data_IF_417405937643
#
_entry.id   IF_417405937643
#
_cell.length_a   1.000
_cell.length_b   1.000
_cell.length_c   1.000
_cell.angle_alpha   90.00
_cell.angle_beta   90.00
_cell.angle_gamma   90.00
#
_symmetry.space_group_name_H-M   'P 1'
#
loop_
_entity.id
_entity.type
_entity.pdbx_description
1 polymer ?
#
# COMPACT_ATOMS: atom_id res chain seq x y z
N UNK A 1 -15.03 27.56 -4.29
CA UNK A 1 -15.29 26.17 -4.26
C UNK A 1 -14.47 25.44 -3.61
N UNK A 2 -13.22 25.77 -2.82
CA UNK A 2 -12.23 25.27 -2.19
C UNK A 2 -11.83 24.12 -2.50
N UNK A 3 -11.73 23.86 -4.15
CA UNK A 3 -10.64 22.65 -4.47
C UNK A 3 -9.10 22.95 -4.19
N UNK A 4 -8.55 21.91 -4.03
CA UNK A 4 -7.38 21.97 -3.52
C UNK A 4 -6.58 21.00 -5.12
N UNK A 5 -7.16 20.33 -5.87
CA UNK A 5 -6.39 19.36 -6.92
C UNK A 5 -7.38 19.03 -7.71
N UNK A 6 -6.67 18.19 -8.31
CA UNK A 6 -7.74 17.08 -9.19
C UNK A 6 -6.75 16.03 -9.71
N UNK A 7 -7.51 14.68 -9.90
CA UNK A 7 -7.49 13.81 -10.32
C UNK A 7 -7.67 14.36 -11.79
N UNK A 8 -6.55 14.04 -12.59
CA UNK A 8 -6.26 13.93 -14.33
C UNK A 8 -6.27 12.65 -14.94
N UNK A 9 -7.04 11.46 -15.84
CA UNK A 9 -6.99 10.37 -16.10
C UNK A 9 -7.72 10.46 -17.66
N UNK A 10 -7.25 8.90 -17.80
CA UNK A 10 -7.85 8.87 -19.51
C UNK A 10 -7.07 9.07 -20.54
N UNK A 11 -5.75 9.23 -20.40
CA UNK A 11 -4.61 9.96 -21.03
C UNK A 11 -3.91 8.73 -22.09
N UNK A 12 -3.58 7.63 -21.39
CA UNK A 12 -3.52 6.06 -21.92
C UNK A 12 -2.48 6.40 -23.14
N UNK A 13 -1.15 7.46 -23.02
CA UNK A 13 -0.37 7.47 -24.02
C UNK A 13 0.92 8.23 -22.96
N UNK A 14 1.99 8.24 -23.74
CA UNK A 14 3.16 8.90 -23.46
C UNK A 14 4.23 8.93 -24.52
N UNK A 15 3.64 9.72 -25.78
CA UNK A 15 3.95 10.28 -26.36
C UNK A 15 4.58 11.62 -26.61
N UNK A 16 5.23 12.51 -27.12
CA UNK A 16 5.77 13.78 -26.98
C UNK A 16 4.86 14.76 -26.47
N UNK A 17 3.26 14.27 -27.25
CA UNK A 17 2.37 15.69 -27.00
C UNK A 17 1.34 15.50 -25.53
N UNK A 18 1.33 14.38 -25.14
CA UNK A 18 0.75 13.95 -24.06
C UNK A 18 2.17 14.51 -22.48
N UNK A 19 3.26 14.11 -23.00
CA UNK A 19 4.03 14.80 -22.21
C UNK A 19 4.18 16.03 -21.90
N UNK A 20 4.42 16.89 -22.78
CA UNK A 20 3.76 18.58 -23.06
C UNK A 20 2.85 18.73 -22.66
N UNK A 21 1.87 17.86 -22.16
CA UNK A 21 0.22 18.14 -21.72
C UNK A 21 0.53 17.84 -19.85
N UNK A 22 1.40 17.03 -19.68
CA UNK A 22 1.39 17.01 -18.56
C UNK A 22 2.33 18.10 -17.92
N UNK A 23 3.16 18.42 -18.34
CA UNK A 23 3.75 19.87 -18.38
C UNK A 23 3.01 21.08 -17.87
N UNK A 24 2.29 21.34 -18.92
CA UNK A 24 0.96 22.86 -18.98
C UNK A 24 0.39 22.44 -17.92
N UNK A 25 0.25 21.27 -17.57
CA UNK A 25 -1.28 20.80 -16.35
C UNK A 25 -0.33 20.68 -15.06
N UNK A 26 1.10 20.60 -15.02
CA UNK A 26 1.67 20.49 -14.17
C UNK A 26 2.02 22.41 -13.61
N UNK A 27 2.56 22.83 -14.71
CA UNK A 27 2.63 24.63 -14.64
C UNK A 27 1.20 24.80 -14.12
N UNK A 28 -0.18 24.92 -14.91
CA UNK A 28 -1.25 25.54 -14.84
C UNK A 28 -2.02 25.60 -13.30
N UNK A 29 -1.43 24.11 -12.54
CA UNK A 29 -2.23 23.45 -11.11
C UNK A 29 -1.15 24.57 -10.44
N UNK A 30 0.21 24.59 -10.72
CA UNK A 30 0.88 25.08 -9.91
C UNK A 30 0.49 26.78 -9.64
N UNK A 31 0.35 27.47 -10.61
CA UNK A 31 -0.06 28.68 -10.88
C UNK A 31 -1.23 29.26 -9.95
N UNK A 32 -2.00 27.89 -9.81
CA UNK A 32 -3.57 28.18 -8.81
C UNK A 32 -3.32 27.51 -7.58
N UNK A 33 -1.87 26.87 -7.03
CA UNK A 33 -1.60 26.52 -5.62
C UNK A 33 -2.33 25.21 -5.62
N UNK A 34 -2.43 24.54 -7.22
CA UNK A 34 -3.60 22.69 -6.83
C UNK A 34 -2.19 21.92 -7.24
N UNK A 35 -3.07 20.66 -6.52
CA UNK A 35 -2.11 19.18 -6.55
C UNK A 35 -2.86 18.71 -7.52
N UNK A 36 -1.84 17.62 -8.04
CA UNK A 36 -2.21 17.01 -9.46
C UNK A 36 -1.84 15.53 -9.25
N UNK A 37 -3.06 14.66 -9.64
CA UNK A 37 -2.69 13.06 -9.32
C UNK A 37 -3.24 12.98 -11.19
N UNK A 38 -2.10 11.93 -11.63
CA UNK A 38 -2.05 11.61 -12.84
C UNK A 38 -2.27 10.20 -13.32
N UNK A 39 -3.77 9.75 -13.91
CA UNK A 39 -4.22 8.70 -13.62
C UNK A 39 -4.42 8.19 -15.24
N UNK A 40 -4.44 6.97 -16.14
CA UNK A 40 -4.29 6.89 -17.11
C UNK A 40 -2.60 7.08 -17.38
N UNK A 41 -1.96 7.30 -17.25
CA UNK A 41 -0.13 8.00 -17.16
C UNK A 41 0.67 6.81 -17.17
N UNK A 42 2.03 7.04 -17.51
CA UNK A 42 3.26 6.36 -17.19
C UNK A 42 3.42 6.80 -16.16
N UNK A 43 4.49 6.06 -15.57
CA UNK A 43 5.55 6.10 -14.61
C UNK A 43 6.19 7.11 -14.51
N UNK A 44 6.47 7.86 -12.86
CA UNK A 44 7.09 9.46 -13.50
C UNK A 44 8.43 8.90 -13.62
N UNK A 45 8.70 10.47 -14.48
CA UNK A 45 10.22 9.96 -14.93
C UNK A 45 10.83 11.75 -14.80
N UNK A 46 10.33 12.22 -13.42
CA UNK A 46 11.11 13.59 -12.75
C UNK A 46 10.33 14.73 -13.05
N UNK A 47 9.15 14.64 -13.55
CA UNK A 47 8.37 16.09 -13.06
C UNK A 47 7.69 16.53 -12.12
N UNK A 48 7.66 15.37 -11.47
CA UNK A 48 7.39 16.49 -9.63
C UNK A 48 9.17 16.93 -9.33
N UNK A 49 9.89 16.67 -9.22
CA UNK A 49 11.04 17.51 -8.97
C UNK A 49 11.21 18.96 -9.68
N UNK A 50 10.63 19.10 -11.00
CA UNK A 50 10.43 20.91 -11.23
C UNK A 50 9.06 21.21 -10.71
N UNK A 51 7.81 20.35 -10.49
CA UNK A 51 6.94 20.34 -10.18
C UNK A 51 6.02 19.93 -9.08
N UNK A 52 6.17 20.39 -7.84
CA UNK A 52 5.89 19.52 -6.69
C UNK A 52 4.62 19.38 -5.95
N UNK A 53 3.54 20.04 -6.65
CA UNK A 53 2.22 19.76 -6.81
C UNK A 53 1.99 18.82 -7.66
N UNK A 54 2.64 17.95 -8.39
CA UNK A 54 2.40 16.35 -9.19
C UNK A 54 2.67 15.54 -7.56
N UNK A 55 1.56 14.76 -7.18
CA UNK A 55 1.98 14.11 -5.97
C UNK A 55 1.67 12.64 -6.59
N UNK A 56 0.91 12.22 -7.01
CA UNK A 56 0.95 10.75 -7.97
C UNK A 56 1.47 10.81 -9.76
N UNK A 57 1.43 9.26 -10.12
CA UNK A 57 1.19 9.15 -11.83
C UNK A 57 0.62 7.48 -10.93
N UNK A 58 0.04 7.49 -11.84
CA UNK A 58 -0.62 5.86 -11.65
C UNK A 58 0.28 4.81 -12.26
N UNK A 59 0.62 4.99 -13.35
CA UNK A 59 1.67 4.22 -14.23
C UNK A 59 1.83 2.83 -13.25
N UNK A 60 0.69 1.95 -12.96
CA UNK A 60 1.19 1.00 -12.77
C UNK A 60 -0.22 -0.31 -12.90
N UNK A 61 0.01 -1.38 -12.42
CA UNK A 61 -1.67 -2.01 -12.91
C UNK A 61 -2.30 -2.22 -11.61
N UNK A 62 -3.10 -1.17 -11.67
CA UNK A 62 -3.95 -0.86 -10.19
C UNK A 62 -4.54 -1.64 -9.61
N UNK A 63 -5.38 -1.87 -8.43
CA UNK A 63 -6.19 -2.62 -7.96
C UNK A 63 -7.85 -2.76 -8.91
N UNK A 64 -7.96 -1.77 -9.49
CA UNK A 64 -8.76 -1.64 -10.14
C UNK A 64 -9.11 -2.48 -11.55
N UNK A 65 -8.40 -3.21 -11.80
CA UNK A 65 -8.12 -4.07 -12.77
C UNK A 65 -8.39 -5.55 -12.00
N UNK A 66 -8.92 -5.91 -10.85
CA UNK A 66 -9.65 -6.59 -10.53
C UNK A 66 -11.04 -7.02 -10.89
N UNK A 67 -11.85 -5.44 -11.12
CA UNK A 67 -13.26 -5.41 -11.96
C UNK A 67 -13.39 -6.38 -12.98
N UNK A 68 -12.35 -6.64 -13.67
CA UNK A 68 -12.72 -6.75 -15.61
C UNK A 68 -11.70 -8.06 -15.73
N UNK A 69 -10.45 -8.06 -15.03
CA UNK A 69 -9.32 -9.08 -15.26
C UNK A 69 -9.76 -10.44 -14.49
N UNK A 70 -10.31 -11.62 -14.85
CA UNK A 70 -10.31 -12.87 -14.55
C UNK A 70 -8.85 -13.79 -14.93
N UNK A 71 -8.08 -13.22 -15.38
CA UNK A 71 -6.77 -14.03 -15.77
C UNK A 71 -5.09 -13.22 -14.99
N UNK A 72 -6.16 -12.14 -14.43
CA UNK A 72 -4.77 -11.00 -13.28
C UNK A 72 -4.23 -12.49 -12.51
N UNK A 73 -2.77 -12.38 -11.92
CA UNK A 73 -2.35 -12.96 -10.38
C UNK A 73 -1.98 -11.30 -10.21
N UNK A 74 -2.86 -10.76 -9.55
CA UNK A 74 -2.74 -9.06 -8.77
C UNK A 74 -1.45 -9.47 -7.10
N UNK A 75 -1.79 -10.54 -6.76
CA UNK A 75 -0.88 -11.35 -5.23
C UNK A 75 0.67 -11.28 -6.02
N UNK A 76 0.90 -11.40 -6.67
CA UNK A 76 2.16 -11.80 -7.26
C UNK A 76 2.64 -10.95 -7.40
N UNK A 77 1.85 -10.20 -8.40
CA UNK A 77 2.21 -8.29 -8.93
C UNK A 77 2.41 -7.40 -8.29
N UNK A 78 1.89 -7.36 -6.80
CA UNK A 78 1.84 -6.30 -5.61
C UNK A 78 3.23 -6.90 -5.26
N UNK A 79 3.75 -7.87 -5.40
CA UNK A 79 4.82 -8.94 -4.43
C UNK A 79 6.14 -8.06 -5.63
N UNK A 80 5.73 -7.67 -6.66
CA UNK A 80 6.62 -7.14 -7.34
C UNK A 80 7.51 -5.29 -7.68
N UNK A 81 5.66 -5.02 -7.28
CA UNK A 81 5.77 -3.10 -7.27
C UNK A 81 6.66 -2.61 -6.55
N UNK A 82 7.34 -3.03 -5.42
CA UNK A 82 8.35 -2.34 -4.41
C UNK A 82 9.26 -2.25 -5.04
N UNK A 83 9.97 -3.38 -6.07
CA UNK A 83 11.15 -3.60 -6.44
C UNK A 83 11.26 -2.94 -7.97
N UNK A 84 10.06 -2.90 -8.63
CA UNK A 84 10.13 -2.15 -10.12
C UNK A 84 9.58 -1.10 -9.98
N UNK A 85 8.67 -0.82 -10.03
CA UNK A 85 7.65 0.56 -10.15
C UNK A 85 8.12 1.31 -9.15
N UNK A 86 8.23 1.39 -8.10
CA UNK A 86 8.64 2.11 -6.98
C UNK A 86 9.73 2.68 -6.86
N UNK A 87 10.41 1.78 -7.40
CA UNK A 87 12.21 3.31 -8.38
C UNK A 87 11.93 3.81 -8.87
N UNK A 88 10.55 4.29 -9.88
CA UNK A 88 10.39 5.42 -10.34
C UNK A 88 10.07 6.53 -9.77
N UNK A 89 9.02 6.12 -8.37
CA UNK A 89 8.49 7.24 -7.54
C UNK A 89 7.54 6.75 -7.29
N UNK A 90 6.54 7.85 -6.64
CA UNK A 90 5.30 7.55 -5.95
C UNK A 90 4.40 7.13 -7.28
N UNK A 91 3.27 6.14 -6.84
CA UNK A 91 2.30 5.72 -7.08
C UNK A 91 0.55 5.50 -6.62
N UNK A 92 -0.15 6.18 -7.32
CA UNK A 92 -1.45 5.61 -6.84
C UNK A 92 -2.05 4.15 -6.96
N UNK A 93 -1.93 3.38 -6.20
CA UNK A 93 -2.25 1.82 -6.85
C UNK A 93 -3.49 1.80 -6.40
N UNK A 94 -4.24 2.75 -5.30
CA UNK A 94 -6.19 2.26 -4.93
C UNK A 94 -5.97 1.09 -4.24
N UNK A 95 -5.37 0.64 -3.87
CA UNK A 95 -5.51 -0.04 -2.21
C UNK A 95 -6.50 0.05 -1.06
N UNK A 96 -6.87 -1.28 -0.55
CA UNK A 96 -7.79 -1.08 0.80
C UNK A 96 -9.21 -1.30 0.42
N UNK A 97 -9.29 -2.55 -0.22
CA UNK A 97 -10.35 -2.92 -0.88
C UNK A 97 -11.24 -3.47 0.86
N UNK A 98 -12.61 -3.59 0.65
CA UNK A 98 -13.20 -4.68 2.02
C UNK A 98 -13.29 -5.54 1.73
N UNK A 99 -14.08 -6.12 0.12
CA UNK A 99 -13.86 -7.13 -0.23
C UNK A 99 -13.23 -8.11 -0.29
N UNK A 100 -12.84 -9.36 -0.21
CA UNK A 100 -11.31 -9.96 -0.02
C UNK A 100 -11.60 -11.34 -0.64
N UNK A 101 -10.68 -11.70 -1.43
CA UNK A 101 -11.19 -13.16 -1.72
C UNK A 101 -9.92 -14.09 -1.81
N UNK A 102 -9.94 -15.07 -1.56
CA UNK A 102 -8.67 -16.65 -1.58
C UNK A 102 -8.64 -16.47 -3.21
N UNK A 103 -7.48 -17.10 -3.71
CA UNK A 103 -7.38 -17.63 -4.84
C UNK A 103 -8.45 -17.99 -5.65
N UNK A 104 -9.17 -18.98 -5.31
CA UNK A 104 -10.09 -19.82 -5.67
C UNK A 104 -11.51 -19.49 -5.31
N UNK A 105 -11.91 -18.16 -4.71
CA UNK A 105 -13.00 -17.65 -4.73
C UNK A 105 -12.94 -16.04 -5.72
N UNK A 106 -11.80 -15.63 -5.66
CA UNK A 106 -11.54 -14.60 -6.76
C UNK A 106 -12.22 -15.03 -7.87
N UNK A 107 -13.45 -13.84 -8.46
CA UNK A 107 -13.98 -13.32 -9.52
C UNK A 107 -14.25 -12.34 -10.07
N UNK A 108 -13.52 -11.87 -11.16
CA UNK A 108 -13.79 -9.99 -11.81
C UNK A 108 -15.27 -10.08 -11.84
N UNK A 109 -15.61 -9.13 -11.19
CA UNK A 109 -16.97 -8.70 -10.89
C UNK A 109 -16.74 -6.98 -11.31
N UNK A 110 -17.48 -6.63 -12.20
CA UNK A 110 -17.02 -5.23 -12.41
C UNK A 110 -18.24 -4.07 -11.53
N UNK A 111 -19.42 -4.63 -11.41
CA UNK A 111 -20.56 -4.27 -10.21
C UNK A 111 -20.49 -4.85 -8.77
N UNK A 112 -19.47 -5.67 -8.40
CA UNK A 112 -19.03 -5.82 -7.10
C UNK A 112 -17.67 -6.07 -6.61
N UNK A 113 -16.87 -5.28 -6.75
CA UNK A 113 -15.19 -6.03 -7.36
C UNK A 113 -15.16 -6.41 -5.59
N UNK A 114 -14.06 -7.10 -5.89
CA UNK A 114 -13.10 -7.93 -4.82
C UNK A 114 -11.65 -7.62 -5.07
N UNK A 115 -11.04 -7.25 -3.79
CA UNK A 115 -9.28 -8.46 -4.23
C UNK A 115 -8.90 -9.28 -4.40
N UNK A 116 -7.84 -9.75 -5.01
CA UNK A 116 -7.43 -10.68 -4.45
C UNK A 116 -6.31 -10.71 -3.36
N UNK A 117 -5.91 -11.69 -2.72
CA UNK A 117 -5.38 -11.78 -1.36
C UNK A 117 -6.50 -11.57 -0.15
N UNK A 118 -5.33 -11.35 1.24
CA UNK A 118 -6.25 -11.10 2.40
C UNK A 118 -6.57 -9.79 2.86
N UNK A 119 -7.23 -9.70 3.78
CA UNK A 119 -7.76 -8.12 4.47
C UNK A 119 -6.49 -7.61 5.06
N UNK A 120 -5.51 -8.44 5.27
CA UNK A 120 -4.36 -7.67 5.68
C UNK A 120 -3.36 -7.63 5.09
N UNK A 121 -3.37 -7.99 4.20
CA UNK A 121 -2.80 -7.69 2.57
C UNK A 121 -3.28 -6.39 2.13
N UNK A 122 -4.18 -6.34 1.93
CA UNK A 122 -4.65 -4.80 1.52
C UNK A 122 -4.51 -3.80 2.75
N UNK A 123 -4.19 -4.10 4.08
CA UNK A 123 -3.97 -2.79 5.08
C UNK A 123 -2.46 -2.55 4.72
N UNK A 124 -1.24 -3.50 4.67
CA UNK A 124 -0.22 -3.90 4.47
C UNK A 124 0.14 -2.72 3.55
N UNK A 125 -0.30 -2.78 2.43
CA UNK A 125 -0.21 -1.95 1.48
C UNK A 125 -0.11 -0.50 1.16
N UNK A 126 -0.65 -0.14 2.31
CA UNK A 126 -0.98 1.45 3.11
C UNK A 126 0.20 1.82 3.47
N UNK A 127 1.43 1.04 3.69
CA UNK A 127 2.74 0.93 4.54
C UNK A 127 3.71 0.85 3.37
N UNK A 128 3.38 -0.21 2.51
CA UNK A 128 4.55 -0.91 1.82
C UNK A 128 4.45 0.31 0.19
N UNK A 129 3.35 0.41 -0.53
CA UNK A 129 3.35 1.75 -1.40
C UNK A 129 3.48 3.34 -1.53
N UNK A 130 4.52 3.36 -1.90
CA UNK A 130 4.72 4.88 -1.33
C UNK A 130 3.56 5.70 -2.51
N UNK A 131 2.89 6.60 -1.50
CA UNK A 131 2.03 7.44 -2.06
C UNK A 131 1.41 8.55 -1.40
N UNK A 132 2.32 10.21 -1.12
CA UNK A 132 1.67 11.02 -0.57
C UNK A 132 0.16 11.26 -0.51
N UNK A 133 -0.38 10.84 -1.38
CA UNK A 133 -2.16 10.80 -1.79
C UNK A 133 -2.47 9.54 -2.16
N UNK A 134 -2.93 8.73 -1.47
CA UNK A 134 -3.80 7.67 -1.88
C UNK A 134 -4.88 8.03 -1.85
N UNK A 135 -5.99 7.25 -3.00
CA UNK A 135 -7.26 7.45 -3.23
C UNK A 135 -7.90 5.91 -2.68
N UNK A 136 -8.92 5.96 -2.11
CA UNK A 136 -9.60 4.70 -1.20
C UNK A 136 -10.32 4.43 -2.32
N UNK A 137 -10.25 3.16 -2.75
CA UNK A 137 -10.88 1.97 -3.51
C UNK A 137 -12.39 2.03 -3.24
N UNK A 138 -12.67 1.50 -2.09
CA UNK A 138 -13.82 1.03 -1.97
C UNK A 138 -15.12 2.23 -1.44
N UNK A 139 -16.12 2.19 -1.29
CA UNK A 139 -17.23 2.70 -1.05
C UNK A 139 -17.18 3.12 0.71
N UNK A 140 -17.63 4.11 0.69
CA UNK A 140 -17.75 4.78 2.52
C UNK A 140 -18.69 3.64 3.37
N UNK A 141 -19.83 3.03 2.69
CA UNK A 141 -20.79 1.79 3.19
C UNK A 141 -19.32 0.96 3.63
N UNK A 142 -18.85 0.34 2.47
CA UNK A 142 -17.76 -1.03 3.21
C UNK A 142 -16.79 -0.62 4.07
N UNK A 143 -16.57 0.72 3.87
CA UNK A 143 -15.44 1.21 5.08
C UNK A 143 -15.95 1.23 6.18
N UNK A 144 -17.33 2.00 6.56
CA UNK A 144 -18.48 2.32 7.77
C UNK A 144 -18.51 0.69 8.00
N UNK A 145 -19.00 -0.65 7.43
CA UNK A 145 -18.44 -1.78 7.69
C UNK A 145 -17.20 -2.53 8.27
N UNK A 146 -16.41 -1.96 8.40
CA UNK A 146 -15.24 -2.13 8.63
C UNK A 146 -14.37 -1.04 9.20
N UNK A 147 -14.92 -0.80 10.24
CA UNK A 147 -14.35 0.69 10.85
C UNK A 147 -13.16 0.25 11.57
N UNK A 148 -12.51 -0.86 12.66
CA UNK A 148 -11.25 -1.02 12.65
C UNK A 148 -10.69 -1.06 11.45
N UNK A 149 -10.44 -1.48 10.11
CA UNK A 149 -9.50 -1.48 9.30
C UNK A 149 -9.84 -0.04 8.95
N UNK A 150 -10.41 0.98 8.80
CA UNK A 150 -10.83 2.34 8.08
C UNK A 150 -10.13 3.07 9.47
N UNK A 151 -10.01 2.97 10.69
CA UNK A 151 -9.82 3.87 11.84
C UNK A 151 -7.63 3.69 11.34
N UNK A 152 -7.28 2.34 11.22
CA UNK A 152 -6.19 2.13 11.16
C UNK A 152 -5.68 3.15 9.21
N UNK A 153 -6.11 2.67 8.65
CA UNK A 153 -6.12 3.67 7.13
C UNK A 153 -6.33 5.07 7.47
N UNK A 154 -6.52 5.67 8.27
CA UNK A 154 -6.90 6.89 8.44
C UNK A 154 -6.08 7.25 9.51
N UNK A 155 -5.64 6.93 10.18
CA UNK A 155 -4.25 6.50 11.08
C UNK A 155 -3.16 6.61 10.01
N UNK A 156 -2.59 6.34 9.23
CA UNK A 156 -1.37 5.57 8.33
C UNK A 156 -0.80 7.10 7.65
N UNK A 157 0.46 7.40 7.98
CA UNK A 157 0.91 8.98 7.73
C UNK A 157 1.21 8.61 6.24
N UNK A 158 1.02 9.47 5.12
CA UNK A 158 0.89 9.77 3.63
C UNK A 158 2.44 9.86 3.36
N UNK A 159 3.29 10.86 4.60
CA UNK A 159 4.69 11.34 4.43
C UNK A 159 5.29 10.96 5.50
N UNK A 160 6.54 10.45 5.37
CA UNK A 160 7.67 9.42 6.14
C UNK A 160 8.59 10.36 6.18
N UNK A 161 8.72 10.42 7.37
CA UNK A 161 10.05 10.46 7.74
C UNK A 161 11.59 9.98 7.18
N UNK A 162 11.10 8.41 7.42
CA UNK A 162 12.16 7.42 6.85
C UNK A 162 11.64 5.93 6.64
N UNK A 163 12.12 5.64 5.38
CA UNK A 163 11.67 3.83 5.11
C UNK A 163 13.08 3.38 4.74
N UNK A 164 12.59 2.01 4.78
CA UNK A 164 13.14 1.38 5.11
C UNK A 164 12.93 -0.04 4.50
N UNK A 165 13.94 -1.00 3.97
CA UNK A 165 13.17 -2.00 3.08
C UNK A 165 14.37 -3.28 4.34
N UNK A 166 13.37 -3.91 5.37
CA UNK A 166 14.12 -4.85 5.91
C UNK A 166 13.88 -6.48 5.32
N UNK A 167 13.29 -6.98 4.40
CA UNK A 167 13.32 -8.30 3.75
C UNK A 167 12.52 -7.91 2.61
N UNK A 168 12.71 -8.83 1.81
CA UNK A 168 12.29 -9.00 0.63
C UNK A 168 12.99 -10.08 -0.72
N UNK A 169 11.65 -10.52 -1.83
CA UNK A 169 12.10 -10.97 -2.67
C UNK A 169 11.59 -11.13 -3.73
N UNK A 170 11.54 -10.76 -4.90
CA UNK A 170 10.89 -10.25 -6.28
C UNK A 170 9.77 -11.21 -6.40
N UNK A 171 8.53 -11.00 -6.72
CA UNK A 171 7.42 -11.68 -7.18
C UNK A 171 7.07 -12.54 -5.70
N UNK A 172 7.75 -12.86 -4.98
CA UNK A 172 7.55 -13.62 -3.70
C UNK A 172 7.02 -12.98 -2.87
N UNK A 173 7.80 -12.07 -2.17
CA UNK A 173 7.47 -11.24 -0.91
C UNK A 173 8.09 -9.70 -0.77
N UNK A 174 7.79 -9.00 0.13
CA UNK A 174 8.21 -7.31 0.52
C UNK A 174 7.93 -7.44 2.38
N UNK A 175 8.94 -6.60 2.74
CA UNK A 175 8.26 -6.14 3.61
C UNK A 175 9.39 -4.79 4.36
N UNK A 176 8.31 -3.71 4.30
CA UNK A 176 9.22 -2.52 4.36
C UNK A 176 8.17 -1.46 5.80
N UNK A 177 9.46 -0.90 6.54
CA UNK A 177 9.57 0.13 7.83
C UNK A 177 9.37 1.27 7.40
N UNK A 178 8.57 1.77 7.75
CA UNK A 178 8.44 3.45 7.43
C UNK A 178 8.30 4.07 8.83
N UNK A 179 8.55 5.27 9.33
CA UNK A 179 8.71 5.95 10.24
C UNK A 179 8.07 7.17 10.07
N UNK A 180 7.32 7.44 11.36
CA UNK A 180 6.35 9.12 11.21
C UNK A 180 6.52 9.71 12.64
N UNK A 181 7.18 10.39 13.25
CA UNK A 181 8.00 10.88 14.61
C UNK A 181 8.46 9.42 14.97
N UNK A 182 7.65 9.35 15.89
CA UNK A 182 8.50 7.75 17.30
C UNK A 182 7.92 6.90 16.46
N UNK A 183 6.92 6.60 15.86
CA UNK A 183 6.16 5.76 15.38
C UNK A 183 6.56 4.81 13.76
N UNK A 184 6.59 3.52 14.00
CA UNK A 184 7.15 2.75 12.97
C UNK A 184 6.34 1.64 12.73
N UNK A 185 5.68 1.61 11.10
CA UNK A 185 4.41 1.22 10.48
C UNK A 185 5.39 0.20 9.84
N UNK A 186 5.51 -0.99 10.29
CA UNK A 186 6.08 -2.46 9.11
C UNK A 186 4.78 -3.11 8.45
N UNK A 187 4.94 -2.80 6.94
CA UNK A 187 4.19 -3.74 6.22
C UNK A 187 5.05 -4.61 5.81
N UNK A 188 4.04 -5.74 5.27
CA UNK A 188 4.69 -7.47 4.99
C UNK A 188 3.49 -8.21 4.25
N UNK A 189 3.69 -8.28 2.64
CA UNK A 189 2.84 -8.97 2.21
C UNK A 189 3.76 -10.31 1.42
N UNK A 190 3.01 -11.33 1.26
CA UNK A 190 3.32 -12.38 0.55
C UNK A 190 2.50 -12.91 -0.96
N UNK A 191 3.08 -13.58 -1.85
CA UNK A 191 2.78 -14.52 -3.01
C UNK A 191 1.98 -15.18 -2.56
N UNK A 192 0.79 -15.76 -3.43
CA UNK A 192 0.25 -17.37 -3.11
C UNK A 192 0.75 -18.24 -2.17
N UNK A 193 2.27 -18.14 -1.72
CA UNK A 193 2.40 -19.01 -0.51
C UNK A 193 2.49 -19.11 0.37
N UNK A 194 1.75 -19.60 1.61
CA UNK A 194 1.74 -18.94 2.63
C UNK A 194 3.38 -18.86 3.24
N UNK A 195 3.72 -17.80 4.02
CA UNK A 195 5.26 -17.71 4.81
C UNK A 195 5.13 -17.49 6.44
N UNK A 196 5.82 -17.89 6.92
CA UNK A 196 6.14 -17.34 8.36
C UNK A 196 7.68 -16.51 7.41
N UNK A 197 8.24 -15.12 8.22
CA UNK A 197 8.77 -14.46 8.66
C UNK A 197 9.70 -14.11 9.46
N UNK A 198 10.68 -13.69 10.10
CA UNK A 198 11.17 -13.28 11.32
C UNK A 198 11.76 -12.06 10.67
N UNK A 199 10.75 -11.21 11.57
CA UNK A 199 11.69 -9.50 10.52
C UNK A 199 12.55 -9.17 11.85
N UNK A 200 13.46 -8.96 11.48
CA UNK A 200 14.69 -8.41 12.46
C UNK A 200 14.73 -6.80 12.51
N UNK A 201 14.36 -6.50 13.44
CA UNK A 201 14.12 -5.05 13.69
C UNK A 201 15.76 -4.23 14.50
N UNK A 202 16.74 -5.36 14.40
CA UNK A 202 17.97 -4.49 15.12
C UNK A 202 18.37 -2.85 14.21
N UNK A 203 18.01 -3.17 12.19
CA UNK A 203 17.97 -1.95 11.50
C UNK A 203 17.39 -1.16 11.78
N UNK A 204 16.34 -0.95 12.70
CA UNK A 204 15.39 -0.04 12.79
C UNK A 204 16.07 0.93 13.87
N UNK A 205 16.37 2.31 13.61
CA UNK A 205 17.10 3.05 14.28
C UNK A 205 15.97 3.44 15.81
N UNK A 206 15.93 3.23 16.80
CA UNK A 206 14.48 3.51 17.57
C UNK A 206 15.94 4.67 18.77
N UNK A 207 14.72 5.73 18.49
CA UNK A 207 14.90 6.77 19.70
C UNK A 207 15.14 6.04 21.12
N UNK A 208 15.32 5.03 21.46
CA UNK A 208 14.76 4.68 23.26
C UNK A 208 15.73 3.50 22.91
N UNK A 209 16.93 3.04 22.98
CA UNK A 209 18.06 2.32 23.18
C UNK A 209 17.71 2.51 24.80
N UNK A 210 17.09 2.50 25.71
CA UNK A 210 17.41 2.55 26.89
C UNK A 210 16.25 2.10 27.44
N UNK A 211 16.91 0.65 28.03
CA UNK A 211 16.41 -0.68 28.90
C UNK A 211 15.21 -1.26 27.92
N UNK A 212 15.63 -2.72 28.13
CA UNK A 212 15.56 -3.80 27.30
C UNK A 212 14.68 -4.61 28.31
N UNK A 213 13.32 -4.09 28.68
CA UNK A 213 12.39 -4.81 28.56
C UNK A 213 10.95 -4.41 28.62
N UNK A 214 9.80 -5.16 28.22
CA UNK A 214 8.67 -4.76 27.72
C UNK A 214 8.46 -3.62 26.26
N UNK A 215 9.00 -3.48 25.70
CA UNK A 215 8.36 -3.16 23.95
C UNK A 215 7.06 -3.79 23.82
N UNK A 216 5.92 -3.22 23.87
CA UNK A 216 4.79 -3.79 22.70
C UNK A 216 4.87 -3.33 21.15
N UNK A 217 4.01 -4.22 19.97
CA UNK A 217 3.49 -3.76 18.74
C UNK A 217 2.23 -4.36 19.06
N UNK A 218 1.74 -3.62 18.17
CA UNK A 218 0.17 -3.78 17.40
C UNK A 218 0.86 -4.67 16.41
N UNK A 219 -0.26 -5.35 16.45
CA UNK A 219 0.08 -6.04 15.01
C UNK A 219 -1.54 -6.34 14.06
N UNK A 220 -2.08 -6.07 12.96
CA UNK A 220 -3.03 -6.59 12.27
C UNK A 220 -2.25 -7.72 11.47
N UNK A 221 -2.89 -9.00 11.29
CA UNK A 221 -2.54 -10.61 10.72
C UNK A 221 -3.66 -11.41 10.07
N UNK A 222 -3.40 -12.19 9.25
CA UNK A 222 -4.53 -12.95 8.84
C UNK A 222 -4.88 -13.79 10.31
N UNK A 223 -6.13 -14.07 9.84
CA UNK A 223 -6.70 -14.75 11.15
C UNK A 223 -6.73 -16.13 10.66
N UNK A 224 -6.87 -17.80 11.51
CA UNK A 224 -6.59 -18.72 11.06
C UNK A 224 -7.51 -19.05 10.40
N UNK A 225 -8.33 -18.90 9.58
CA UNK A 225 -9.42 -19.10 8.78
C UNK A 225 -9.18 -18.25 7.48
N UNK A 226 -8.21 -17.39 7.61
CA UNK A 226 -7.62 -16.70 6.22
C UNK A 226 -7.27 -17.26 5.11
N UNK A 227 -7.06 -18.79 4.96
CA UNK A 227 -6.93 -19.12 3.51
C UNK A 227 -8.42 -19.75 3.37
N UNK A 228 -9.03 -19.48 4.04
CA UNK A 228 -10.66 -19.84 3.67
C UNK A 228 -11.67 -18.61 3.01
N UNK A 229 -11.51 -17.85 4.28
CA UNK A 229 -11.80 -16.75 4.04
C UNK A 229 -11.04 -15.53 3.99
N UNK A 230 -10.56 -14.86 2.93
CA UNK A 230 -9.76 -13.49 3.11
C UNK A 230 -10.27 -12.11 3.53
N UNK A 231 -11.36 -12.42 4.19
CA UNK A 231 -11.39 -11.26 5.46
C UNK A 231 -11.14 -11.60 6.55
N UNK A 232 -11.27 -13.05 7.44
CA UNK A 232 -10.20 -13.22 8.49
C UNK A 232 -9.40 -12.40 8.87
N UNK A 233 -9.45 -11.59 9.91
CA UNK A 233 -8.08 -11.25 10.57
C UNK A 233 -8.36 -11.28 12.31
N UNK A 234 -6.55 -10.74 12.56
CA UNK A 234 -6.92 -10.24 14.13
C UNK A 234 -6.31 -9.27 13.95
N UNK A 235 -6.20 -8.39 15.38
CA UNK A 235 -5.57 -7.39 15.76
C UNK A 235 -5.03 -7.60 17.47
N UNK A 236 -3.82 -8.10 17.68
CA UNK A 236 -3.29 -8.24 18.57
C UNK A 236 -2.06 -7.72 19.27
N UNK A 237 -2.05 -7.20 20.29
CA UNK A 237 -1.02 -6.34 21.37
C UNK A 237 0.02 -7.67 21.48
N UNK A 238 1.09 -7.67 21.52
CA UNK A 238 2.47 -8.67 21.52
C UNK A 238 3.87 -7.79 22.08
N UNK A 239 4.76 -8.69 23.37
CA UNK A 239 5.48 -7.86 23.10
C UNK A 239 7.11 -8.23 22.42
N UNK A 240 7.80 -7.36 22.00
CA UNK A 240 9.18 -7.87 20.81
C UNK A 240 9.85 -8.90 22.07
N UNK A 241 10.17 -9.87 21.46
CA UNK A 241 11.46 -10.72 22.45
C UNK A 241 12.44 -10.81 20.93
N UNK A 242 13.63 -10.42 21.72
CA UNK A 242 14.98 -10.37 20.89
C UNK A 242 15.23 -10.16 20.00
N UNK A 243 14.50 -8.60 19.71
CA UNK A 243 14.68 -7.86 18.68
C UNK A 243 14.10 -8.50 17.22
N UNK A 244 12.87 -9.31 17.34
CA UNK A 244 12.84 -9.94 16.26
C UNK A 244 11.13 -10.19 16.58
N UNK A 245 10.27 -10.24 15.51
CA UNK A 245 9.01 -10.24 15.30
C UNK A 245 8.49 -11.09 14.50
N UNK A 246 8.32 -12.45 14.93
CA UNK A 246 7.29 -13.81 14.18
C UNK A 246 6.56 -12.89 13.04
N UNK A 247 6.36 -13.16 11.75
CA UNK A 247 5.19 -12.92 11.45
C UNK A 247 4.65 -14.17 10.51
N UNK A 248 3.09 -14.67 10.28
CA UNK A 248 2.75 -15.67 9.98
C UNK A 248 1.68 -14.60 8.68
N UNK A 249 1.72 -15.30 7.86
CA UNK A 249 0.77 -15.09 6.63
C UNK A 249 0.37 -15.82 5.85
N UNK A 250 -0.73 -16.02 5.58
CA UNK A 250 -1.73 -17.03 4.44
C UNK A 250 -1.32 -16.87 3.49
N UNK A 251 -1.64 -17.89 2.40
CA UNK A 251 -1.81 -17.32 0.96
C UNK A 251 -2.55 -16.16 0.39
N UNK A 252 -1.69 -15.17 -0.19
CA UNK A 252 -2.04 -14.38 -0.58
C UNK A 252 -2.00 -13.28 0.40
N UNK A 253 -1.55 -13.32 1.81
CA UNK A 253 -1.54 -12.68 2.73
C UNK A 253 -0.80 -11.48 2.83
N UNK A 254 -0.66 -10.80 4.25
CA UNK A 254 -0.25 -9.82 4.74
C UNK A 254 -0.04 -9.72 6.15
N UNK A 255 0.43 -8.33 6.61
CA UNK A 255 0.28 -7.83 8.10
C UNK A 255 0.91 -6.62 8.23
N UNK A 256 0.71 -6.04 9.08
CA UNK A 256 0.63 -4.59 9.30
C UNK A 256 1.71 -4.51 11.21
N UNK A 257 2.69 -3.91 11.07
CA UNK A 257 3.03 -3.98 12.48
C UNK A 257 3.12 -2.52 12.57
N UNK A 258 2.79 -1.74 13.79
CA UNK A 258 3.01 -0.50 14.68
C UNK A 258 3.76 -0.40 15.97
N UNK A 259 4.48 -0.09 15.95
CA UNK A 259 5.62 0.34 17.09
C UNK A 259 5.79 1.37 17.27
N UNK A 260 5.26 1.52 18.77
CA UNK A 260 5.24 2.77 19.54
C UNK A 260 6.47 3.10 20.34
#
# INVERSE_FOLDING_TARGET
MGIKGFKVDFMDRDDQKVVDFYYRMAAMAAKYHLFVDFHGAYKPTGLSRTYPNVLNFEGVYGLEQSKWDSGLNQVSYECMVPFIRMVAGNLDYTQGAMDNATKSHFRAIYNNPMSQGTRCRQLAEYVIFESPFNMLCDSPTKYMQNQECVDFIASVPTVWDETMALDGKLGEYAVIARRSGDIWYIGAITNWEARTLEIDLSKIDRADKTDGNNRTYRIFMDGINANRNAEDYQIIDKEIQDNRISVEMESGGGAVIILK
#
